data_IF_607617155554
#
_entry.id   IF_607617155554
#
_cell.length_a   1.000
_cell.length_b   1.000
_cell.length_c   1.000
_cell.angle_alpha   90.00
_cell.angle_beta   90.00
_cell.angle_gamma   90.00
#
_symmetry.space_group_name_H-M   'P 1'
#
loop_
_entity.id
_entity.type
_entity.pdbx_description
1 polymer ?
#
# COMPACT_ATOMS: atom_id res chain seq x y z
N UNK A 1 10.74 -22.94 -30.28
CA UNK A 1 11.77 -22.06 -29.47
C UNK A 1 11.94 -20.99 -29.01
N UNK A 2 11.91 -20.15 -29.62
CA UNK A 2 12.05 -18.71 -29.50
C UNK A 2 10.34 -18.13 -28.50
N UNK A 3 9.71 -18.57 -29.36
CA UNK A 3 8.03 -18.23 -28.08
C UNK A 3 7.94 -19.07 -26.55
N UNK A 4 8.68 -20.38 -27.27
CA UNK A 4 8.11 -21.21 -25.91
C UNK A 4 9.26 -20.59 -24.53
N UNK A 5 10.45 -20.58 -24.73
CA UNK A 5 11.11 -19.77 -24.04
C UNK A 5 10.82 -18.55 -23.26
N UNK A 6 10.02 -17.76 -23.78
CA UNK A 6 9.74 -16.46 -23.42
C UNK A 6 8.57 -16.49 -22.00
N UNK A 7 7.30 -17.98 -22.96
CA UNK A 7 6.24 -18.19 -22.27
C UNK A 7 6.76 -18.77 -20.99
N UNK A 8 7.26 -19.26 -20.67
CA UNK A 8 8.44 -20.00 -19.63
C UNK A 8 8.84 -19.25 -18.98
N UNK A 9 9.62 -18.12 -18.97
CA UNK A 9 10.10 -17.41 -18.56
C UNK A 9 8.98 -15.95 -17.97
N UNK A 10 8.11 -16.12 -19.11
CA UNK A 10 6.52 -15.49 -18.57
C UNK A 10 6.07 -16.09 -17.18
N UNK A 11 5.90 -17.44 -17.20
CA UNK A 11 5.23 -17.93 -16.23
C UNK A 11 5.56 -18.45 -14.94
N UNK A 12 6.76 -18.20 -14.78
CA UNK A 12 7.82 -17.93 -14.07
C UNK A 12 7.98 -16.38 -13.09
N UNK A 13 7.30 -15.55 -14.07
CA UNK A 13 7.45 -14.35 -13.51
C UNK A 13 6.05 -14.06 -12.60
N UNK A 14 4.73 -14.92 -13.12
CA UNK A 14 3.98 -14.67 -13.29
C UNK A 14 3.68 -15.41 -11.76
N UNK A 15 3.59 -16.63 -11.50
CA UNK A 15 4.51 -17.52 -10.17
C UNK A 15 4.67 -16.51 -9.05
N UNK A 16 6.12 -16.04 -9.22
CA UNK A 16 6.63 -14.64 -8.20
C UNK A 16 5.83 -13.59 -8.21
N UNK A 17 4.90 -12.98 -9.09
CA UNK A 17 3.91 -12.16 -8.53
C UNK A 17 2.58 -12.42 -7.49
N UNK A 18 2.37 -13.93 -7.85
CA UNK A 18 1.53 -14.75 -7.09
C UNK A 18 1.81 -14.85 -5.60
N UNK A 19 2.97 -15.24 -5.49
CA UNK A 19 3.81 -15.59 -4.23
C UNK A 19 4.26 -14.16 -2.92
N UNK A 20 4.59 -13.07 -4.06
CA UNK A 20 3.98 -11.61 -3.42
C UNK A 20 2.78 -11.35 -3.20
N UNK A 21 1.80 -11.69 -3.89
CA UNK A 21 0.21 -10.85 -3.61
C UNK A 21 -0.18 -12.10 -2.36
N UNK A 22 0.08 -13.45 -2.38
CA UNK A 22 0.03 -13.91 -1.14
C UNK A 22 0.50 -13.31 0.22
N UNK A 23 1.83 -12.82 0.50
CA UNK A 23 2.38 -12.11 1.04
C UNK A 23 1.94 -10.99 1.73
N UNK A 24 1.42 -10.37 0.65
CA UNK A 24 0.29 -8.95 1.33
C UNK A 24 -0.68 -9.22 1.71
N UNK A 25 -0.68 -9.34 3.27
CA UNK A 25 -2.08 -9.46 3.77
C UNK A 25 -3.09 -8.96 3.15
N UNK A 26 -4.65 -9.94 3.48
CA UNK A 26 -5.49 -9.18 2.87
C UNK A 26 -5.90 -7.46 3.49
N UNK A 27 -6.05 -6.41 3.04
CA UNK A 27 -5.89 -5.10 3.17
C UNK A 27 -6.76 -4.90 4.81
N UNK A 28 -5.93 -4.58 5.70
CA UNK A 28 -6.41 -3.99 6.79
C UNK A 28 -6.99 -2.62 6.52
N UNK A 29 -8.42 -2.42 6.58
CA UNK A 29 -8.68 -1.33 6.68
C UNK A 29 -8.06 0.16 7.14
N UNK A 30 -7.89 0.92 7.00
CA UNK A 30 -7.04 1.97 7.81
C UNK A 30 -7.89 2.76 8.54
N UNK A 31 -8.11 2.57 10.04
CA UNK A 31 -8.75 2.80 11.51
C UNK A 31 -8.59 3.10 12.10
N UNK A 32 -8.59 5.22 11.25
CA UNK A 32 -8.13 5.72 12.69
C UNK A 32 -8.74 5.93 14.25
N UNK A 33 -7.27 6.28 15.21
CA UNK A 33 -7.69 6.64 15.93
C UNK A 33 -8.64 7.92 16.46
N UNK A 34 -8.18 8.98 15.90
CA UNK A 34 -8.64 10.39 15.61
C UNK A 34 -9.32 10.42 14.53
N UNK A 35 -10.40 11.64 14.54
CA UNK A 35 -11.36 12.23 13.35
C UNK A 35 -10.56 12.56 12.31
N UNK A 36 -8.94 12.12 11.61
CA UNK A 36 -8.80 12.48 10.51
C UNK A 36 -8.10 13.70 9.81
N UNK A 37 -8.96 14.64 11.13
CA UNK A 37 -8.91 16.23 10.70
C UNK A 37 -7.81 17.09 11.66
N UNK A 38 -6.57 16.88 11.15
CA UNK A 38 -5.43 17.72 12.25
C UNK A 38 -5.29 19.41 11.83
N UNK A 39 -5.54 19.80 12.57
CA UNK A 39 -5.02 21.41 12.91
C UNK A 39 -3.45 21.76 13.26
N UNK A 40 -3.16 22.31 12.23
CA UNK A 40 -1.06 22.54 12.70
C UNK A 40 -1.05 23.98 11.94
N UNK A 41 -0.35 24.70 12.35
CA UNK A 41 -0.13 25.84 12.53
C UNK A 41 -0.81 26.52 11.70
N UNK A 42 -2.24 26.82 12.33
CA UNK A 42 -3.66 27.22 11.59
C UNK A 42 -3.86 27.18 10.25
N UNK A 43 -3.23 25.62 9.67
CA UNK A 43 -4.03 24.77 8.72
C UNK A 43 -4.39 23.68 8.85
N UNK A 44 -5.57 23.63 8.72
CA UNK A 44 -6.81 22.38 8.66
C UNK A 44 -6.44 21.55 7.67
N UNK A 45 -5.73 20.18 8.04
CA UNK A 45 -5.38 19.14 6.88
C UNK A 45 -6.27 17.23 7.02
N UNK A 46 -6.90 17.25 6.18
CA UNK A 46 -7.27 15.42 6.34
C UNK A 46 -6.43 14.44 6.24
N UNK A 47 -6.07 13.83 7.01
CA UNK A 47 -4.94 12.62 6.78
C UNK A 47 -5.24 11.54 5.77
N UNK A 48 -6.54 11.38 5.52
CA UNK A 48 -6.84 10.29 4.62
C UNK A 48 -7.19 10.43 3.03
N UNK A 49 -6.55 11.75 2.97
CA UNK A 49 -6.03 12.31 1.33
C UNK A 49 -5.42 12.59 1.12
N UNK A 50 -4.17 12.50 2.73
CA UNK A 50 -3.14 13.04 2.25
C UNK A 50 -2.21 11.77 1.14
N UNK A 51 -1.44 12.05 0.42
CA UNK A 51 -0.52 11.14 -0.42
C UNK A 51 0.95 10.60 0.20
N UNK A 52 1.56 9.57 -0.15
CA UNK A 52 2.67 8.89 1.23
C UNK A 52 3.93 10.21 1.78
N UNK A 53 3.99 10.83 0.79
CA UNK A 53 5.14 11.93 0.84
C UNK A 53 4.63 13.04 2.21
N UNK A 54 3.45 13.55 1.20
CA UNK A 54 2.39 14.42 2.60
C UNK A 54 2.55 13.79 3.84
N UNK A 55 2.60 12.39 4.12
CA UNK A 55 2.02 11.55 5.30
C UNK A 55 3.37 11.42 5.82
N UNK A 56 4.43 11.05 5.04
CA UNK A 56 6.07 11.44 6.01
C UNK A 56 6.49 12.83 6.32
N UNK A 57 5.92 13.71 5.77
CA UNK A 57 6.40 15.35 5.98
C UNK A 57 5.56 15.27 7.64
N UNK A 58 4.20 14.96 7.27
CA UNK A 58 3.40 15.01 8.46
C UNK A 58 4.02 14.29 9.66
N UNK A 59 4.60 12.83 9.68
CA UNK A 59 5.25 12.25 10.24
C UNK A 59 6.48 12.54 11.21
N UNK A 60 7.17 13.13 10.38
CA UNK A 60 8.34 14.01 10.95
C UNK A 60 8.00 15.03 11.70
N UNK A 61 7.09 15.88 11.16
CA UNK A 61 6.79 17.52 12.20
C UNK A 61 6.25 16.89 13.45
N UNK A 62 5.08 16.28 13.08
CA UNK A 62 4.45 15.12 14.50
C UNK A 62 5.17 14.45 15.66
N UNK A 63 6.73 13.53 14.54
CA UNK A 63 7.47 13.39 15.89
C UNK A 63 8.37 14.60 16.38
N UNK A 64 8.89 15.50 15.78
CA UNK A 64 9.99 16.49 16.15
C UNK A 64 8.90 17.16 17.50
N UNK A 65 7.15 17.55 17.12
CA UNK A 65 6.85 17.88 18.61
C UNK A 65 6.92 16.72 19.38
N UNK A 66 6.39 15.19 19.14
CA UNK A 66 6.34 14.48 20.13
C UNK A 66 7.79 14.61 21.22
N UNK A 67 8.92 14.89 20.38
CA UNK A 67 10.55 14.83 21.64
C UNK A 67 10.84 16.01 22.01
N UNK A 68 9.94 17.01 21.24
CA UNK A 68 10.17 18.54 22.83
C UNK A 68 9.31 18.15 23.48
N UNK A 69 8.17 17.99 23.51
CA UNK A 69 6.93 17.94 24.29
C UNK A 69 7.35 16.54 25.39
N UNK A 70 7.86 15.92 25.32
CA UNK A 70 8.65 15.16 26.05
C UNK A 70 9.64 15.42 26.80
N UNK A 71 10.78 16.51 26.06
CA UNK A 71 11.59 17.01 27.16
C UNK A 71 11.23 18.12 27.88
N UNK A 72 10.18 18.43 27.22
CA UNK A 72 9.62 19.65 28.65
C UNK A 72 8.45 19.25 29.09
N UNK A 73 8.63 17.75 29.06
CA UNK A 73 6.95 16.88 30.56
C UNK A 73 6.07 17.97 29.97
N UNK A 74 5.51 18.02 28.95
CA UNK A 74 4.62 18.39 28.23
C UNK A 74 3.36 17.56 28.08
N UNK A 75 2.46 17.32 28.33
CA UNK A 75 1.23 16.47 27.69
C UNK A 75 0.61 17.26 26.37
N UNK A 76 1.31 16.91 25.28
CA UNK A 76 1.19 17.66 24.03
C UNK A 76 -0.64 17.43 23.44
N UNK A 77 -1.89 17.59 23.02
CA UNK A 77 -2.90 17.55 22.44
C UNK A 77 -3.00 18.68 21.44
N UNK A 78 -3.08 17.92 20.32
CA UNK A 78 -3.67 18.98 19.23
C UNK A 78 -4.69 18.19 18.38
N UNK A 79 -5.90 19.07 18.14
CA UNK A 79 -7.43 19.15 17.75
C UNK A 79 -7.97 18.25 18.28
N UNK A 80 -7.80 18.16 19.94
CA UNK A 80 -8.73 17.79 20.70
C UNK A 80 -8.00 15.80 21.15
N UNK A 81 -6.95 15.54 20.51
CA UNK A 81 -6.55 14.01 20.64
C UNK A 81 -4.52 14.67 20.79
N UNK A 82 -4.37 13.55 21.71
CA UNK A 82 -2.77 13.13 21.96
C UNK A 82 -1.75 13.05 20.97
N UNK A 83 -0.45 13.33 20.75
CA UNK A 83 -0.06 13.55 19.80
C UNK A 83 0.27 11.80 19.42
N UNK A 84 0.72 11.36 20.48
CA UNK A 84 1.03 10.03 19.89
C UNK A 84 -0.21 8.90 19.48
N UNK A 85 -1.51 9.73 19.50
CA UNK A 85 -2.59 8.93 18.30
C UNK A 85 -2.77 9.30 17.29
N UNK A 86 -2.36 10.69 16.78
CA UNK A 86 -2.05 10.99 15.64
C UNK A 86 -0.77 9.87 14.96
N UNK A 87 0.31 9.89 15.72
CA UNK A 87 1.35 9.10 15.17
C UNK A 87 1.00 7.92 14.85
N UNK A 88 0.07 7.46 15.75
CA UNK A 88 -0.72 5.85 15.51
C UNK A 88 -1.28 6.03 14.11
N UNK A 89 -2.20 6.50 13.65
CA UNK A 89 -2.94 7.20 12.70
C UNK A 89 -2.14 7.57 11.80
N UNK A 90 -0.98 8.00 11.70
CA UNK A 90 -0.42 8.92 10.16
C UNK A 90 0.22 7.36 9.81
N UNK A 91 1.09 6.72 11.21
CA UNK A 91 1.42 5.45 10.81
C UNK A 91 1.13 4.26 9.91
N UNK A 92 -0.26 3.81 10.82
CA UNK A 92 -1.79 3.23 10.19
C UNK A 92 -1.37 3.48 8.78
N UNK A 93 -1.73 4.79 8.13
CA UNK A 93 -2.17 5.22 6.76
C UNK A 93 -0.86 4.83 6.15
N UNK A 94 0.17 5.27 6.34
CA UNK A 94 1.44 4.91 5.39
C UNK A 94 1.67 3.34 4.95
N UNK A 95 1.53 2.77 6.11
CA UNK A 95 1.24 1.44 6.03
C UNK A 95 0.41 0.81 4.97
N UNK A 96 -1.25 1.36 4.96
CA UNK A 96 -2.05 1.54 4.28
C UNK A 96 -1.72 1.73 2.68
N UNK A 97 -1.40 2.74 2.47
CA UNK A 97 -0.69 3.79 1.49
C UNK A 97 0.19 2.91 0.55
N UNK A 98 1.11 1.82 1.32
CA UNK A 98 2.35 1.57 0.82
C UNK A 98 1.52 -0.07 0.44
N UNK A 99 1.24 -0.52 0.98
CA UNK A 99 0.49 -1.47 0.76
C UNK A 99 -0.68 -1.73 -0.89
N UNK A 100 -1.44 -0.64 -0.91
CA UNK A 100 -2.32 -0.47 -1.95
C UNK A 100 -1.05 0.09 -3.42
N UNK A 101 -0.34 0.33 -3.31
CA UNK A 101 0.82 0.85 -3.98
C UNK A 101 1.26 -0.62 -4.41
N UNK A 102 1.69 -1.43 -3.72
CA UNK A 102 2.73 -2.24 -4.05
C UNK A 102 1.68 -3.33 -4.71
N UNK A 103 0.01 -3.61 -4.34
CA UNK A 103 -0.61 -4.50 -4.77
C UNK A 103 -1.46 -3.66 -6.15
N UNK A 104 -1.10 -2.62 -6.19
CA UNK A 104 -1.46 -1.71 -7.65
C UNK A 104 -0.01 -2.04 -8.47
N UNK A 105 1.02 -2.16 -8.35
CA UNK A 105 1.90 -2.60 -9.05
C UNK A 105 1.93 -3.71 -9.78
N UNK A 106 1.54 -4.62 -8.45
CA UNK A 106 1.76 -6.05 -8.72
C UNK A 106 1.02 -6.62 -9.74
N UNK A 107 -0.47 -6.07 -9.61
CA UNK A 107 -1.62 -6.17 -10.73
C UNK A 107 -1.49 -5.37 -12.19
N UNK A 108 -0.16 -4.55 -12.02
CA UNK A 108 -0.17 -3.79 -13.52
C UNK A 108 1.34 -4.54 -14.33
N UNK A 109 2.08 -5.22 -13.44
CA UNK A 109 2.89 -6.09 -13.69
C UNK A 109 2.11 -7.43 -14.65
N UNK A 110 1.57 -7.89 -13.71
CA UNK A 110 1.00 -9.13 -13.78
C UNK A 110 -0.16 -9.17 -15.70
N UNK A 111 -0.82 -8.20 -15.11
CA UNK A 111 -1.43 -7.44 -16.69
C UNK A 111 -0.23 -7.62 -17.86
N UNK A 112 0.69 -6.52 -17.54
CA UNK A 112 1.64 -6.22 -18.84
C UNK A 112 2.20 -8.09 -19.21
N UNK A 113 2.32 -8.80 -18.15
CA UNK A 113 3.29 -10.28 -18.58
C UNK A 113 1.94 -10.62 -18.79
N UNK A 114 0.37 -10.63 -18.83
CA UNK A 114 -0.21 -11.58 -19.69
C UNK A 114 -0.50 -11.11 -20.92
N UNK A 115 -0.23 -9.72 -21.70
CA UNK A 115 -0.19 -9.18 -22.57
C UNK A 115 0.17 -9.20 -23.54
N UNK A 116 2.24 -10.33 -22.88
CA UNK A 116 3.20 -10.80 -23.46
C UNK A 116 3.17 -12.21 -23.82
N UNK A 117 2.33 -12.91 -23.41
CA UNK A 117 1.68 -14.41 -23.82
C UNK A 117 2.26 -14.31 -24.99
N UNK A 118 2.25 -15.71 -25.75
CA UNK A 118 1.87 -15.91 -27.22
C UNK A 118 0.04 -16.31 -27.20
N UNK A 119 -0.49 -16.14 -28.50
CA UNK A 119 -1.55 -16.48 -28.73
C UNK A 119 -2.01 -17.93 -28.03
N UNK A 120 -1.00 -18.66 -28.38
CA UNK A 120 -1.13 -20.26 -28.41
C UNK A 120 -0.72 -20.51 -26.72
N UNK A 121 0.48 -19.92 -25.83
CA UNK A 121 -0.40 -19.92 -24.56
C UNK A 121 -1.58 -19.70 -23.97
N UNK A 122 -1.85 -18.51 -24.17
CA UNK A 122 -3.31 -17.48 -23.84
C UNK A 122 -4.30 -18.22 -24.03
N UNK A 123 -4.69 -19.29 -25.52
CA UNK A 123 -5.04 -20.12 -25.60
C UNK A 123 -5.63 -21.75 -24.62
N UNK A 124 -4.14 -22.17 -24.37
CA UNK A 124 -3.73 -23.03 -23.46
C UNK A 124 -4.73 -22.68 -21.99
N UNK A 125 -4.21 -21.56 -21.17
CA UNK A 125 -4.45 -20.84 -20.28
C UNK A 125 -5.42 -20.75 -20.29
N UNK A 126 -6.81 -20.34 -21.61
CA UNK A 126 -8.33 -20.41 -21.27
C UNK A 126 -8.78 -21.32 -20.87
N UNK A 127 -8.32 -22.66 -22.19
CA UNK A 127 -8.59 -23.93 -21.78
C UNK A 127 -8.35 -24.75 -20.77
N UNK A 128 -7.00 -24.56 -19.96
CA UNK A 128 -7.09 -24.81 -18.24
C UNK A 128 -8.27 -24.33 -17.55
N UNK A 129 -8.48 -23.32 -17.77
CA UNK A 129 -9.42 -22.16 -16.84
C UNK A 129 -10.81 -22.76 -16.58
N UNK A 130 -11.29 -23.80 -18.23
CA UNK A 130 -12.66 -24.19 -18.31
C UNK A 130 -12.63 -25.22 -17.91
N UNK A 131 -11.61 -26.44 -17.85
CA UNK A 131 -11.67 -27.22 -17.04
C UNK A 131 -11.58 -27.42 -15.36
N UNK A 132 -10.74 -26.16 -15.32
CA UNK A 132 -10.80 -26.27 -13.45
C UNK A 132 -12.30 -25.82 -12.82
N UNK A 133 -12.97 -25.34 -13.68
CA UNK A 133 -14.38 -25.25 -13.38
C UNK A 133 -15.86 -26.13 -13.65
N UNK A 134 -15.12 -26.93 -14.61
CA UNK A 134 -16.05 -27.94 -14.47
C UNK A 134 -15.96 -29.04 -13.35
#
# INVERSE_FOLDING_TARGET
MANETNDSKIMELKKQIEEKKAKLIKSQKFSPITNSSIELDGVRTNIQVLNKEQLTYLLVKLNSYAISAKELEIDFVISGYHIVDWIADIKSKLDFVSRKEEENKLKVMESKLHQLLSNEKKVELEIDEIMKNL
#
